data_IF_067253513398
#
_entry.id   IF_067253513398
#
_cell.length_a   1.000
_cell.length_b   1.000
_cell.length_c   1.000
_cell.angle_alpha   90.00
_cell.angle_beta   90.00
_cell.angle_gamma   90.00
#
_symmetry.space_group_name_H-M   'P 1'
#
loop_
_entity.id
_entity.type
_entity.pdbx_description
1 polymer ?
#
# COMPACT_ATOMS: atom_id res chain seq x y z
N UNK A 1 2.71 -1.73 -15.45
CA UNK A 1 1.94 -0.46 -14.99
C UNK A 1 3.31 0.46 -14.79
N UNK A 2 3.00 1.81 -15.03
CA UNK A 2 3.75 2.98 -14.27
C UNK A 2 3.21 3.52 -13.32
N UNK A 3 4.00 3.18 -12.13
CA UNK A 3 3.16 3.64 -10.67
C UNK A 3 3.36 5.03 -10.63
N UNK A 4 3.76 6.09 -11.54
CA UNK A 4 4.21 7.35 -11.74
C UNK A 4 3.01 8.46 -12.17
N UNK A 5 2.01 7.72 -12.91
CA UNK A 5 0.53 8.70 -13.44
C UNK A 5 -0.75 7.57 -12.73
N UNK A 6 -1.66 8.45 -12.12
CA UNK A 6 -3.04 8.03 -12.51
C UNK A 6 -4.08 7.24 -13.11
N UNK A 7 -3.40 7.73 -14.93
CA UNK A 7 -3.99 7.30 -15.94
C UNK A 7 -3.44 6.14 -15.99
N UNK A 8 -2.19 5.65 -15.89
CA UNK A 8 -1.91 4.19 -16.07
C UNK A 8 -2.69 3.68 -14.97
N UNK A 9 -2.67 3.43 -14.07
CA UNK A 9 -3.62 2.70 -13.05
C UNK A 9 -4.99 2.58 -13.43
N UNK A 10 -5.62 3.77 -13.93
CA UNK A 10 -7.15 3.20 -15.03
C UNK A 10 -6.68 2.38 -16.19
N UNK A 11 -5.78 2.56 -17.02
CA UNK A 11 -5.37 2.39 -18.26
C UNK A 11 -5.13 0.68 -18.14
N UNK A 12 -4.63 0.47 -16.67
CA UNK A 12 -4.56 -0.88 -16.38
C UNK A 12 -5.40 -1.74 -16.09
N UNK A 13 -6.62 -0.75 -15.04
CA UNK A 13 -8.02 -1.64 -15.17
C UNK A 13 -8.39 -1.64 -16.21
N UNK A 14 -8.40 -0.98 -17.35
CA UNK A 14 -9.10 -0.71 -18.38
C UNK A 14 -9.36 -2.60 -19.34
N UNK A 15 -7.47 -2.63 -18.94
CA UNK A 15 -7.15 -3.33 -19.71
C UNK A 15 -7.04 -5.25 -18.89
N UNK A 16 -7.14 -4.79 -17.89
CA UNK A 16 -7.42 -6.07 -16.84
C UNK A 16 -9.13 -6.65 -16.59
N UNK A 17 -9.84 -5.76 -16.76
CA UNK A 17 -11.01 -6.18 -16.10
C UNK A 17 -11.89 -6.99 -17.06
N UNK A 18 -11.38 -6.77 -18.49
CA UNK A 18 -11.76 -8.15 -19.62
C UNK A 18 -11.37 -9.75 -19.26
N UNK A 19 -10.11 -9.54 -18.75
CA UNK A 19 -9.69 -10.57 -18.32
C UNK A 19 -9.72 -11.54 -17.43
N UNK A 20 -10.64 -10.61 -16.49
CA UNK A 20 -11.21 -11.31 -15.28
C UNK A 20 -12.81 -12.60 -15.51
N UNK A 21 -13.06 -12.40 -16.35
CA UNK A 21 -14.47 -13.11 -16.84
C UNK A 21 -14.79 -13.29 -15.84
N UNK A 22 -15.52 -11.75 -15.15
CA UNK A 22 -16.29 -11.57 -13.98
C UNK A 22 -16.05 -12.50 -13.01
N UNK A 23 -15.03 -12.86 -12.75
CA UNK A 23 -14.49 -13.05 -10.88
C UNK A 23 -12.88 -12.59 -10.78
N UNK A 24 -13.06 -12.58 -9.23
CA UNK A 24 -12.13 -12.00 -8.94
C UNK A 24 -12.16 -12.47 -7.54
N UNK A 25 -11.00 -13.32 -7.01
CA UNK A 25 -10.87 -13.83 -5.96
C UNK A 25 -10.38 -13.42 -4.54
N UNK A 26 -8.88 -13.11 -5.45
CA UNK A 26 -7.54 -12.36 -4.36
C UNK A 26 -7.57 -11.12 -5.09
N UNK A 27 -7.16 -9.78 -3.98
CA UNK A 27 -6.71 -8.66 -4.94
C UNK A 27 -5.74 -8.29 -3.90
N UNK A 28 -4.20 -8.52 -3.95
CA UNK A 28 -2.78 -8.08 -3.01
C UNK A 28 -2.80 -6.36 -4.01
N UNK A 29 -2.79 -5.71 -3.51
CA UNK A 29 -2.07 -4.10 -3.15
C UNK A 29 -0.56 -4.52 -2.36
N UNK A 30 0.46 -4.54 -3.37
CA UNK A 30 1.60 -4.91 -2.77
C UNK A 30 2.70 -3.97 -3.20
N UNK A 31 2.18 -3.36 -4.56
CA UNK A 31 2.98 -2.26 -5.12
C UNK A 31 3.47 -0.79 -4.63
N UNK A 32 4.76 -0.86 -4.16
CA UNK A 32 5.28 0.58 -2.97
C UNK A 32 6.31 1.12 -3.19
N UNK A 33 6.79 2.08 -2.89
CA UNK A 33 8.30 2.91 -2.77
C UNK A 33 8.28 3.42 -1.23
N UNK A 34 9.23 3.56 -1.03
CA UNK A 34 9.93 3.50 0.16
C UNK A 34 11.31 4.70 0.34
N UNK A 35 11.07 5.84 1.34
CA UNK A 35 11.69 6.89 1.68
C UNK A 35 12.39 7.47 0.37
N UNK A 36 11.38 7.31 -0.62
CA UNK A 36 11.50 8.45 -2.15
C UNK A 36 12.23 9.59 -2.09
N UNK A 37 12.54 10.54 -3.35
CA UNK A 37 13.06 11.94 -3.03
C UNK A 37 11.64 12.74 -3.30
N UNK A 38 11.85 14.07 -2.51
CA UNK A 38 10.06 14.65 -2.68
C UNK A 38 10.01 15.37 -3.30
N UNK A 39 9.91 14.85 -4.31
CA UNK A 39 8.77 14.51 -5.90
C UNK A 39 7.23 14.74 -5.90
N UNK A 40 6.99 15.70 -6.44
CA UNK A 40 5.39 15.49 -7.06
C UNK A 40 4.90 14.80 -8.38
N UNK A 41 3.92 13.71 -8.43
CA UNK A 41 3.82 13.40 -9.81
C UNK A 41 3.30 14.25 -10.24
N UNK A 42 2.62 14.34 -11.76
CA UNK A 42 2.07 14.96 -12.67
C UNK A 42 0.61 15.79 -12.06
N UNK A 43 0.06 14.89 -11.32
CA UNK A 43 -1.45 15.19 -10.89
C UNK A 43 -1.37 16.10 -9.47
N UNK A 44 0.20 16.36 -9.15
CA UNK A 44 0.43 17.75 -7.85
C UNK A 44 0.47 16.50 -6.48
N UNK A 45 0.44 15.58 -6.65
CA UNK A 45 0.34 14.32 -5.10
C UNK A 45 1.63 13.96 -4.82
N UNK A 46 2.23 13.99 -3.68
CA UNK A 46 3.17 13.28 -3.28
C UNK A 46 3.68 12.14 -4.21
N UNK A 47 4.78 11.77 -4.77
CA UNK A 47 4.69 10.07 -5.38
C UNK A 47 4.70 9.10 -4.44
N UNK A 48 4.96 8.97 -3.07
CA UNK A 48 5.20 7.85 -2.27
C UNK A 48 3.31 7.75 -1.62
N UNK A 49 3.17 8.98 -1.48
CA UNK A 49 1.50 8.78 -1.10
C UNK A 49 0.66 8.36 -2.30
N UNK A 50 0.73 8.70 -3.43
CA UNK A 50 -0.11 8.81 -4.91
C UNK A 50 0.38 6.73 -4.92
N UNK A 51 1.84 6.43 -4.87
CA UNK A 51 1.73 4.84 -5.28
C UNK A 51 1.38 4.29 -4.05
N UNK A 52 1.80 4.43 -2.66
CA UNK A 52 1.52 3.55 -2.12
C UNK A 52 -0.06 3.49 -1.44
N UNK A 53 -0.47 4.11 -1.66
CA UNK A 53 -1.82 4.50 -1.00
C UNK A 53 -3.31 4.93 -2.68
N UNK A 54 -3.06 6.09 -3.34
CA UNK A 54 -3.92 6.31 -4.07
C UNK A 54 -4.16 5.17 -5.20
N UNK A 55 -2.65 4.66 -6.07
CA UNK A 55 -3.21 4.23 -6.65
C UNK A 55 -3.84 2.30 -6.51
N UNK A 56 -3.49 2.10 -4.55
CA UNK A 56 -4.21 0.89 -4.15
C UNK A 56 -5.37 1.35 -4.36
N UNK A 57 -6.02 2.16 -3.53
CA UNK A 57 -7.24 2.89 -3.50
C UNK A 57 -7.99 2.71 -4.77
N UNK A 58 -7.58 3.35 -5.31
CA UNK A 58 -8.46 3.47 -7.19
C UNK A 58 -8.50 2.09 -7.45
N UNK A 59 -7.32 1.21 -7.26
CA UNK A 59 -7.56 -0.47 -7.72
C UNK A 59 -8.52 -1.11 -6.77
N UNK A 60 -8.62 -0.94 -5.45
CA UNK A 60 -9.64 -1.46 -4.67
C UNK A 60 -11.01 -0.87 -4.59
N UNK A 61 -11.39 0.19 -4.81
CA UNK A 61 -12.93 0.92 -5.20
C UNK A 61 -13.43 0.70 -6.66
N UNK A 62 -12.46 0.22 -7.42
CA UNK A 62 -12.89 -0.15 -8.95
C UNK A 62 -13.47 -1.58 -9.11
N UNK A 63 -12.39 -2.73 -8.15
CA UNK A 63 -12.52 -3.84 -8.41
C UNK A 63 -13.41 -4.70 -7.09
N UNK A 64 -13.86 -3.78 -6.05
CA UNK A 64 -14.88 -4.02 -4.71
C UNK A 64 -16.13 -4.74 -5.09
N UNK A 65 -16.57 -4.23 -6.15
CA UNK A 65 -18.08 -4.58 -6.59
C UNK A 65 -17.92 -5.89 -6.86
N UNK A 66 -16.78 -6.48 -7.73
CA UNK A 66 -16.65 -7.59 -8.27
C UNK A 66 -16.28 -8.61 -7.57
N UNK A 67 -15.25 -8.19 -6.35
CA UNK A 67 -14.73 -9.26 -5.38
C UNK A 67 -15.97 -9.33 -4.81
N UNK A 68 -17.08 -8.54 -4.35
CA UNK A 68 -18.17 -8.61 -2.95
C UNK A 68 -18.88 -9.89 -4.21
N UNK A 69 -18.93 -9.27 -5.16
CA UNK A 69 -19.90 -10.55 -6.22
C UNK A 69 -19.44 -11.79 -6.22
N UNK A 70 -18.22 -11.75 -5.85
CA UNK A 70 -17.48 -13.55 -6.12
C UNK A 70 -17.11 -13.56 -4.91
N UNK A 71 -17.08 -13.37 -3.60
CA UNK A 71 -17.46 -13.67 -2.28
C UNK A 71 -19.48 -14.23 -2.04
N UNK A 72 -19.96 -13.62 -2.81
CA UNK A 72 -21.30 -13.55 -2.55
C UNK A 72 -21.73 -15.24 -3.65
N UNK A 73 -21.21 -15.49 -4.19
CA UNK A 73 -21.34 -16.44 -5.35
C UNK A 73 -20.34 -17.73 -4.98
N UNK A 74 -19.22 -17.32 -4.65
CA UNK A 74 -18.19 -18.22 -4.07
C UNK A 74 -18.21 -18.85 -2.67
N UNK A 75 -18.35 -17.78 -1.91
CA UNK A 75 -18.06 -17.91 -0.31
C UNK A 75 -16.95 -17.52 0.42
N UNK A 76 -15.80 -16.58 -0.72
CA UNK A 76 -14.85 -16.00 -0.58
C UNK A 76 -14.11 -14.83 -1.34
N UNK A 77 -14.03 -13.98 -1.25
CA UNK A 77 -12.96 -12.91 -2.12
C UNK A 77 -12.23 -11.86 -1.09
N UNK A 78 -11.08 -11.41 -1.65
CA UNK A 78 -10.23 -11.01 -0.24
C UNK A 78 -9.66 -9.60 -1.05
N UNK A 79 -9.35 -8.99 -0.34
CA UNK A 79 -8.55 -7.51 -0.33
C UNK A 79 -7.55 -7.73 0.53
N UNK A 80 -6.41 -7.69 0.43
CA UNK A 80 -4.71 -7.50 1.19
C UNK A 80 -3.95 -6.49 0.81
N UNK A 81 -3.64 -5.45 1.38
CA UNK A 81 -2.81 -4.31 1.53
C UNK A 81 -1.85 -4.35 2.31
N UNK A 82 -0.72 -4.66 1.57
CA UNK A 82 0.80 -4.47 1.67
C UNK A 82 1.45 -3.62 2.19
N UNK A 83 1.50 -3.02 4.22
CA UNK A 83 1.80 -1.94 4.64
C UNK A 83 3.06 -2.25 5.28
N UNK A 84 3.55 -1.14 6.55
CA UNK A 84 4.55 -1.34 6.87
C UNK A 84 4.57 -0.59 8.29
N UNK A 85 5.41 -1.39 9.36
CA UNK A 85 5.24 -0.40 10.74
C UNK A 85 6.13 0.33 10.72
N UNK A 86 6.32 0.82 9.19
CA UNK A 86 7.44 2.32 9.36
C UNK A 86 5.78 3.73 9.48
N UNK A 87 4.97 2.99 9.21
CA UNK A 87 3.19 4.08 9.56
C UNK A 87 3.38 5.06 11.27
N UNK A 88 4.36 4.25 12.04
CA UNK A 88 4.36 4.57 13.74
C UNK A 88 5.58 6.24 13.20
N UNK A 89 6.43 6.30 11.65
CA UNK A 89 6.96 7.68 11.22
C UNK A 89 6.39 8.63 10.88
N UNK A 90 4.92 8.51 10.95
CA UNK A 90 4.10 9.23 10.50
C UNK A 90 4.34 11.10 11.63
N UNK A 91 3.93 12.11 11.31
CA UNK A 91 4.17 13.41 12.40
C UNK A 91 3.78 12.82 13.34
N UNK A 92 3.91 12.52 14.01
CA UNK A 92 3.87 12.04 16.02
C UNK A 92 2.38 12.78 16.49
N UNK A 93 2.34 14.44 15.71
CA UNK A 93 1.95 15.74 16.44
C UNK A 93 0.43 15.68 15.66
N UNK A 94 0.30 14.84 14.29
CA UNK A 94 -0.47 15.03 13.35
C UNK A 94 -1.20 13.88 12.90
N UNK A 95 -0.38 12.61 12.71
CA UNK A 95 -0.88 11.34 12.11
C UNK A 95 -0.60 11.54 10.27
N UNK A 96 -1.96 12.14 9.57
CA UNK A 96 -1.43 12.53 8.81
C UNK A 96 -2.19 14.08 8.42
N UNK A 97 -0.90 15.12 7.64
CA UNK A 97 -0.98 16.16 7.16
C UNK A 97 -1.94 16.43 6.09
N UNK A 98 -3.27 16.52 5.85
CA UNK A 98 -4.01 16.38 4.69
C UNK A 98 -3.51 17.65 3.77
N UNK A 99 -3.24 18.79 4.54
CA UNK A 99 -3.25 20.22 4.59
C UNK A 99 -2.43 20.25 3.17
N UNK A 100 -1.02 19.51 3.53
CA UNK A 100 0.06 19.87 2.38
C UNK A 100 0.63 18.63 1.37
N UNK A 101 -0.76 17.46 1.34
CA UNK A 101 0.14 15.94 0.51
C UNK A 101 0.07 16.30 -0.98
N UNK A 102 -0.16 17.72 -1.48
CA UNK A 102 0.10 18.27 -2.82
C UNK A 102 1.33 19.15 -2.87
N UNK A 103 2.13 18.90 -1.65
CA UNK A 103 3.58 19.47 -1.49
C UNK A 103 5.12 18.52 -1.12
N UNK A 104 5.79 19.49 -1.32
CA UNK A 104 7.21 18.47 -1.09
C UNK A 104 7.08 18.28 0.47
N UNK A 105 6.90 18.51 1.63
CA UNK A 105 6.26 17.80 2.36
C UNK A 105 7.26 18.12 3.24
N UNK A 106 8.43 19.07 3.15
CA UNK A 106 10.06 18.92 3.22
C UNK A 106 10.42 18.33 5.05
N UNK A 107 9.46 18.50 5.69
CA UNK A 107 9.65 18.19 7.08
C UNK A 107 11.11 18.61 8.14
N UNK A 108 11.86 18.61 7.61
CA UNK A 108 13.45 18.46 8.08
C UNK A 108 14.01 17.58 8.26
N UNK A 109 14.60 16.99 9.47
CA UNK A 109 15.05 15.91 9.59
C UNK A 109 14.03 14.67 9.46
N UNK A 110 13.96 13.70 8.67
CA UNK A 110 13.23 12.15 8.50
C UNK A 110 12.14 12.57 8.04
N UNK A 111 12.09 13.53 6.92
CA UNK A 111 11.30 13.68 5.83
C UNK A 111 10.49 12.97 5.19
N UNK A 112 11.95 12.53 4.67
CA UNK A 112 11.39 10.74 3.91
C UNK A 112 10.69 9.85 4.99
N UNK A 113 11.19 9.61 5.52
CA UNK A 113 10.15 8.43 6.31
C UNK A 113 8.98 8.95 7.11
N UNK A 114 9.06 10.37 7.16
CA UNK A 114 7.63 10.60 8.27
C UNK A 114 6.72 10.89 6.79
N UNK A 115 6.94 10.95 5.33
CA UNK A 115 6.26 10.94 3.99
C UNK A 115 5.70 9.62 3.77
N UNK A 116 6.43 8.57 4.17
CA UNK A 116 6.65 7.48 4.11
C UNK A 116 5.72 6.81 5.43
N UNK A 117 6.11 7.18 6.47
CA UNK A 117 5.29 6.69 6.99
C UNK A 117 3.16 7.07 7.19
N UNK A 118 3.14 8.67 6.69
CA UNK A 118 2.06 8.94 6.37
C UNK A 118 1.18 8.33 5.12
N UNK A 119 1.60 7.66 4.61
CA UNK A 119 1.18 6.66 3.19
C UNK A 119 0.70 5.30 3.61
N UNK A 120 1.99 4.34 4.64
CA UNK A 120 1.33 3.69 5.52
C UNK A 120 0.41 3.20 6.17
N UNK A 121 0.21 4.60 7.28
CA UNK A 121 -0.51 4.79 8.17
C UNK A 121 -2.30 4.93 7.51
N UNK A 122 -1.74 5.69 5.92
CA UNK A 122 -3.41 5.68 5.68
C UNK A 122 -3.96 5.00 4.76
N UNK A 123 -3.03 3.80 4.34
CA UNK A 123 -3.08 2.30 3.61
C UNK A 123 -4.27 1.87 5.17
N UNK A 124 -3.41 1.68 6.54
CA UNK A 124 -4.28 0.66 7.25
C UNK A 124 -5.26 1.56 7.63
N UNK A 125 -5.70 3.10 8.07
CA UNK A 125 -6.85 3.59 7.96
C UNK A 125 -7.96 3.35 7.07
N UNK A 126 -7.24 3.69 5.63
CA UNK A 126 -8.47 3.54 4.57
C UNK A 126 -8.84 1.51 4.76
N UNK A 127 -8.25 0.93 4.85
CA UNK A 127 -8.51 -0.43 4.86
C UNK A 127 -9.54 -0.78 6.37
N UNK A 128 -9.34 -0.22 7.76
CA UNK A 128 -10.19 -0.16 8.79
C UNK A 128 -11.24 0.07 8.58
N UNK A 129 -11.70 0.61 7.44
CA UNK A 129 -13.16 1.72 7.31
C UNK A 129 -14.67 1.15 7.45
N UNK A 130 -15.73 1.06 7.71
CA UNK A 130 -16.52 0.84 7.98
C UNK A 130 -17.20 -0.06 6.27
N UNK A 131 -16.82 0.74 5.37
CA UNK A 131 -17.13 0.10 3.75
C UNK A 131 -16.54 -1.77 3.51
N UNK A 132 -15.10 -1.35 3.91
CA UNK A 132 -14.67 -2.76 4.43
C UNK A 132 -15.42 -3.60 5.07
N UNK A 133 -15.71 -3.26 6.19
CA UNK A 133 -15.80 -4.40 7.08
C UNK A 133 -17.59 -4.80 6.86
N UNK A 134 -18.34 -4.06 6.55
CA UNK A 134 -19.97 -4.30 6.34
C UNK A 134 -19.83 -4.83 4.49
N UNK A 135 -18.67 -5.15 3.77
CA UNK A 135 -18.37 -5.70 2.55
C UNK A 135 -18.71 -7.26 2.87
N UNK A 136 -19.16 -8.07 1.71
CA UNK A 136 -19.09 -9.38 1.77
C UNK A 136 -17.51 -9.85 1.23
N UNK A 137 -16.43 -8.99 0.92
CA UNK A 137 -15.20 -9.26 0.41
C UNK A 137 -14.55 -8.95 1.85
N UNK A 138 -13.19 -9.80 2.13
CA UNK A 138 -12.86 -9.64 3.46
C UNK A 138 -11.69 -8.45 2.90
N UNK A 139 -10.98 -7.71 3.63
CA UNK A 139 -10.17 -6.40 3.53
C UNK A 139 -9.57 -6.55 4.81
N UNK A 140 -8.07 -6.78 4.73
CA UNK A 140 -7.00 -7.00 5.56
C UNK A 140 -5.89 -5.96 4.97
N UNK A 141 -5.10 -5.47 5.75
CA UNK A 141 -3.92 -4.73 6.33
C UNK A 141 -2.73 -5.31 6.73
N UNK A 142 -1.79 -5.50 5.80
CA UNK A 142 -0.14 -6.73 6.67
C UNK A 142 0.64 -5.85 6.36
N UNK A 143 1.50 -6.20 7.45
CA UNK A 143 2.86 -5.75 7.57
C UNK A 143 3.78 -7.20 7.44
N UNK A 144 4.80 -7.19 6.41
CA UNK A 144 5.23 -8.18 5.89
C UNK A 144 6.17 -8.76 6.94
N UNK A 145 6.88 -8.09 7.83
CA UNK A 145 7.90 -7.40 8.52
C UNK A 145 8.94 -6.82 7.51
N UNK A 146 10.28 -6.66 8.27
CA UNK A 146 11.37 -5.94 7.28
C UNK A 146 12.05 -6.37 6.44
N UNK A 147 11.86 -6.78 5.49
CA UNK A 147 12.10 -7.35 4.30
C UNK A 147 13.42 -7.15 3.40
N UNK A 148 14.61 -8.27 3.00
CA UNK A 148 15.65 -7.55 2.10
C UNK A 148 15.73 -7.59 0.98
N UNK A 149 14.19 -6.52 0.26
CA UNK A 149 14.00 -6.52 -1.05
C UNK A 149 15.05 -5.65 -1.58
N UNK A 150 15.06 -5.26 -2.81
CA UNK A 150 15.22 -4.09 -3.30
C UNK A 150 14.77 -2.40 -2.94
N UNK A 151 13.51 -2.25 -2.05
CA UNK A 151 13.52 -1.27 -1.14
C UNK A 151 14.39 -0.40 -0.39
N UNK A 152 15.07 -1.94 0.66
CA UNK A 152 16.11 -1.56 1.22
C UNK A 152 17.36 -0.99 0.81
N UNK A 153 17.77 -2.29 -0.30
CA UNK A 153 18.97 -1.70 -1.40
C UNK A 153 18.96 -0.41 -1.78
N UNK A 154 17.73 0.12 -2.25
CA UNK A 154 18.04 1.76 -2.99
C UNK A 154 17.48 2.67 -2.32
N UNK A 155 17.67 2.53 -0.62
CA UNK A 155 17.74 3.66 0.11
C UNK A 155 19.08 4.31 0.10
N UNK A 156 20.06 5.62 0.64
CA UNK A 156 20.98 6.05 0.60
C UNK A 156 21.65 5.62 2.12
N UNK A 157 22.74 5.54 2.35
CA UNK A 157 23.89 5.13 3.23
C UNK A 157 23.23 4.94 4.41
N UNK A 158 22.97 6.29 4.81
CA UNK A 158 21.95 6.72 6.33
C UNK A 158 20.61 5.89 6.32
N UNK A 159 19.94 6.13 5.89
CA UNK A 159 18.66 5.01 5.97
C UNK A 159 18.31 3.96 5.90
N UNK A 160 19.44 2.88 5.05
CA UNK A 160 19.86 1.75 4.80
C UNK A 160 20.20 1.22 6.37
N UNK A 161 21.04 2.30 6.95
CA UNK A 161 22.43 1.87 8.26
C UNK A 161 21.20 2.09 9.42
N UNK A 162 20.21 3.10 9.44
CA UNK A 162 19.00 3.09 10.29
C UNK A 162 18.16 1.91 10.12
N UNK A 163 17.67 0.91 9.03
CA UNK A 163 16.26 -0.07 8.93
C UNK A 163 17.57 -1.61 9.53
N UNK A 164 19.00 -1.50 9.44
CA UNK A 164 19.75 -2.45 9.84
C UNK A 164 20.07 -2.24 11.50
N UNK A 165 20.15 -1.26 11.89
CA UNK A 165 20.32 -0.74 13.65
C UNK A 165 19.10 -0.74 14.16
N UNK A 166 17.65 -0.40 13.75
CA UNK A 166 16.34 -0.73 14.19
C UNK A 166 15.73 -1.84 14.17
N UNK A 167 15.87 -3.50 13.39
CA UNK A 167 15.53 -3.49 12.60
C UNK A 167 15.65 -5.24 12.42
N UNK A 168 15.16 -6.49 12.79
CA UNK A 168 15.85 -7.89 11.88
C UNK A 168 15.28 -7.65 10.69
N UNK A 169 16.28 -7.79 9.86
CA UNK A 169 15.81 -7.96 7.97
C UNK A 169 15.73 -9.35 8.05
N UNK A 170 14.29 -10.05 7.45
CA UNK A 170 14.60 -11.42 7.14
C UNK A 170 14.33 -11.49 5.43
N UNK A 171 14.42 -12.93 5.06
CA UNK A 171 14.27 -13.10 3.35
C UNK A 171 13.02 -12.82 2.63
N UNK A 172 12.96 -12.65 1.43
CA UNK A 172 11.60 -12.38 0.75
C UNK A 172 10.94 -13.82 1.27
N UNK A 173 11.19 -14.57 0.92
CA UNK A 173 10.49 -16.04 1.41
C UNK A 173 9.87 -15.85 2.61
N UNK A 174 10.68 -15.31 3.95
CA UNK A 174 9.88 -15.50 5.29
C UNK A 174 8.86 -14.35 5.00
N UNK A 175 9.25 -12.87 4.38
CA UNK A 175 8.13 -12.05 3.97
C UNK A 175 6.93 -12.13 3.65
N UNK A 176 7.39 -12.69 2.53
CA UNK A 176 5.71 -13.23 1.88
C UNK A 176 5.03 -13.81 2.78
N UNK A 177 5.32 -15.03 4.00
CA UNK A 177 4.38 -15.98 4.55
C UNK A 177 3.88 -15.17 4.78
N UNK A 178 3.34 -14.02 5.59
CA UNK A 178 2.15 -12.77 6.58
C UNK A 178 1.57 -12.79 5.12
N UNK A 179 1.50 -12.41 3.67
CA UNK A 179 0.45 -12.52 2.60
C UNK A 179 0.27 -13.07 2.21
N UNK A 180 0.87 -14.58 2.26
CA UNK A 180 0.39 -15.71 2.03
C UNK A 180 -0.96 -16.64 2.92
N UNK A 181 -0.36 -15.95 4.10
CA UNK A 181 -1.12 -16.21 5.56
C UNK A 181 -2.68 -15.78 4.86
N UNK A 182 -2.76 -14.30 4.61
CA UNK A 182 -4.01 -13.30 4.70
C UNK A 182 -4.69 -13.94 3.18
N UNK A 183 -4.37 -14.30 2.52
CA UNK A 183 -5.18 -14.77 1.27
C UNK A 183 -5.58 -16.20 1.85
N UNK A 184 -5.09 -16.79 2.68
CA UNK A 184 -5.08 -18.36 2.41
C UNK A 184 -5.77 -18.89 4.12
N UNK A 185 -5.78 -17.85 4.76
CA UNK A 185 -5.67 -18.38 6.41
C UNK A 185 -7.46 -18.58 6.80
N UNK A 186 -8.26 -19.35 7.04
CA UNK A 186 -10.13 -19.56 7.01
C UNK A 186 -10.62 -17.75 7.83
N UNK A 187 -11.59 -18.19 6.87
CA UNK A 187 -12.63 -16.67 7.50
C UNK A 187 -13.35 -17.19 9.08
#
# INVERSE_FOLDING_TARGET
MDIASLHDTQRALRLLEPQLDGRLDILICNAGIMCASPVLRAEGHRIQWATNYLDHVLLIQSLLPLLSKTASSYGDARVVDITSEGLILAPADKGIVFNDLKTKQEYGFGARWKRYGQSELTQVLYMSQPAHRNSTSSSIAIHPGVVGTDLVKALNFADRLLVYATSTVISPQDGCKNSVWGVTAPR
#
